data_IF_250848240011
#
_entry.id   IF_250848240011
#
_cell.length_a   1.000
_cell.length_b   1.000
_cell.length_c   1.000
_cell.angle_alpha   90.00
_cell.angle_beta   90.00
_cell.angle_gamma   90.00
#
_symmetry.space_group_name_H-M   'P 1'
#
loop_
_entity.id
_entity.type
_entity.pdbx_description
1 polymer ?
#
# COMPACT_ATOMS: atom_id res chain seq x y z
N UNK A 1 6.56 3.80 -8.61
CA UNK A 1 5.81 1.98 -8.56
C UNK A 1 4.33 2.04 -8.54
N UNK A 2 4.17 0.67 -8.51
CA UNK A 2 2.30 0.43 -8.85
C UNK A 2 1.95 0.21 -7.00
N UNK A 3 0.67 0.23 -6.78
CA UNK A 3 0.02 -0.11 -5.63
C UNK A 3 0.15 -1.84 -5.25
N UNK A 4 -0.16 -2.40 -6.09
CA UNK A 4 0.29 -3.83 -6.36
C UNK A 4 1.90 -4.34 -5.96
N UNK A 5 2.60 -3.58 -6.14
CA UNK A 5 4.24 -3.83 -6.53
C UNK A 5 4.32 -3.46 -4.45
N UNK A 6 4.51 -2.21 -4.32
CA UNK A 6 3.98 -1.57 -3.46
C UNK A 6 3.51 -2.48 -1.46
N UNK A 7 2.60 -2.80 -2.32
CA UNK A 7 1.98 -4.14 -0.86
C UNK A 7 2.48 -5.22 -1.14
N UNK A 8 3.58 -5.38 -1.89
CA UNK A 8 4.11 -6.99 -2.02
C UNK A 8 5.73 -6.24 -1.43
N UNK A 9 6.50 -5.39 -1.50
CA UNK A 9 7.88 -5.02 -1.79
C UNK A 9 7.91 -4.05 0.00
N UNK A 10 6.92 -3.71 0.32
CA UNK A 10 7.02 -2.72 1.75
C UNK A 10 5.70 -2.84 2.69
N UNK A 11 4.92 -3.73 2.25
CA UNK A 11 3.76 -4.10 2.99
C UNK A 11 3.60 -5.77 3.35
N UNK A 12 4.38 -6.36 2.72
CA UNK A 12 4.59 -8.07 3.19
C UNK A 12 3.27 -9.08 2.87
N UNK A 13 2.64 -8.44 1.72
CA UNK A 13 1.87 -9.63 0.82
C UNK A 13 2.72 -9.83 -0.39
N UNK A 14 1.95 -11.22 -0.19
CA UNK A 14 2.74 -12.24 -1.15
C UNK A 14 1.90 -12.06 -2.90
N UNK A 15 0.84 -11.01 -2.81
CA UNK A 15 0.06 -11.00 -4.23
C UNK A 15 -1.10 -10.30 -3.65
N UNK A 16 -1.78 -9.84 -5.37
CA UNK A 16 -3.11 -8.79 -4.80
C UNK A 16 -3.86 -9.34 -4.56
N UNK A 17 -3.68 -11.23 -4.86
CA UNK A 17 -5.14 -12.30 -4.89
C UNK A 17 -5.08 -12.19 -2.81
N UNK A 18 -3.88 -12.03 -1.91
CA UNK A 18 -3.77 -12.48 -0.81
C UNK A 18 -4.55 -11.27 -0.23
N UNK A 19 -4.21 -9.92 -0.82
CA UNK A 19 -4.86 -8.44 -0.59
C UNK A 19 -6.21 -8.39 -0.78
N UNK A 20 -6.58 -8.80 -1.89
CA UNK A 20 -8.26 -8.98 -1.98
C UNK A 20 -9.11 -10.07 -0.90
N UNK A 21 -8.08 -11.12 -1.17
CA UNK A 21 -8.80 -12.22 -0.01
C UNK A 21 -8.90 -11.52 1.38
N UNK A 22 -7.81 -11.18 1.85
CA UNK A 22 -8.17 -10.31 3.46
C UNK A 22 -9.56 -9.68 3.37
N UNK A 23 -9.31 -8.61 2.42
CA UNK A 23 -10.69 -7.38 2.12
C UNK A 23 -11.87 -8.16 1.82
N UNK A 24 -11.79 -9.35 1.42
CA UNK A 24 -12.97 -9.82 1.46
C UNK A 24 -13.52 -10.72 2.36
N UNK A 25 -13.18 -11.04 3.28
CA UNK A 25 -13.06 -11.85 4.84
C UNK A 25 -13.74 -10.27 5.84
N UNK A 26 -13.64 -9.79 5.45
CA UNK A 26 -14.39 -8.57 6.02
C UNK A 26 -15.68 -8.13 5.53
N UNK A 27 -16.31 -7.67 6.95
CA UNK A 27 -17.52 -7.02 7.05
C UNK A 27 -17.83 -5.65 5.89
N UNK A 28 -18.60 -4.71 5.32
CA UNK A 28 -18.48 -3.96 4.35
C UNK A 28 -17.54 -2.81 4.88
N UNK A 29 -18.19 -2.41 5.93
CA UNK A 29 -17.34 -1.06 6.84
C UNK A 29 -15.76 -1.44 6.74
N UNK A 30 -15.39 -3.01 7.43
CA UNK A 30 -13.79 -3.11 7.69
C UNK A 30 -13.43 -3.04 6.48
N UNK A 31 -13.75 -3.51 5.50
CA UNK A 31 -13.87 -3.57 4.11
C UNK A 31 -12.83 -2.05 3.82
N UNK A 32 -13.87 -1.39 3.38
CA UNK A 32 -14.07 0.17 3.63
C UNK A 32 -12.99 0.81 4.21
N UNK A 33 -12.72 0.54 5.26
CA UNK A 33 -11.84 1.18 6.18
C UNK A 33 -10.30 0.76 5.65
N UNK A 34 -10.26 -0.63 5.30
CA UNK A 34 -8.85 -1.09 5.08
C UNK A 34 -8.48 -0.90 3.53
N UNK A 35 -9.14 -0.99 2.63
CA UNK A 35 -8.72 -0.30 1.53
C UNK A 35 -8.78 1.34 1.96
N UNK A 36 -8.96 2.15 1.92
CA UNK A 36 -8.89 3.54 2.74
C UNK A 36 -7.31 3.75 3.11
N UNK A 37 -7.23 3.03 4.43
CA UNK A 37 -5.76 2.81 4.92
C UNK A 37 -5.05 2.93 4.13
N UNK A 38 -4.79 1.44 3.28
CA UNK A 38 -4.14 1.12 2.19
C UNK A 38 -3.67 2.18 0.92
N UNK A 39 -4.71 2.51 0.43
CA UNK A 39 -4.59 3.90 -0.21
C UNK A 39 -3.53 5.52 -0.27
N UNK A 40 -4.16 5.93 0.99
CA UNK A 40 -3.48 6.94 2.01
C UNK A 40 -2.21 6.71 2.02
N UNK A 41 -1.44 5.49 2.76
CA UNK A 41 -0.50 4.90 2.87
C UNK A 41 0.50 5.13 1.43
N UNK A 42 -0.17 4.78 0.41
CA UNK A 42 0.44 4.13 -0.62
C UNK A 42 0.83 5.80 -1.17
N UNK A 43 -0.56 7.04 -0.91
CA UNK A 43 -0.40 8.54 -1.71
C UNK A 43 1.19 8.74 -0.82
N UNK A 44 0.83 8.49 0.34
CA UNK A 44 2.26 9.37 1.04
C UNK A 44 3.32 8.45 0.82
N UNK A 45 3.58 7.29 0.47
CA UNK A 45 4.72 6.96 -0.05
C UNK A 45 5.15 7.12 -1.16
N UNK A 46 4.15 7.49 -2.53
CA UNK A 46 4.93 8.49 -3.56
C UNK A 46 5.28 9.51 -2.95
N UNK A 47 4.34 10.62 -2.10
CA UNK A 47 4.74 11.88 -1.89
C UNK A 47 6.58 11.79 -1.29
N UNK A 48 6.27 11.05 -0.31
CA UNK A 48 7.93 10.95 0.22
C UNK A 48 8.93 10.63 -0.57
N UNK A 49 8.68 9.82 -1.80
CA UNK A 49 10.17 8.86 -2.55
C UNK A 49 10.66 10.19 -3.34
N UNK A 50 10.32 11.22 -3.87
CA UNK A 50 11.08 12.02 -3.85
C UNK A 50 12.10 12.34 -3.20
N UNK A 51 11.55 12.83 -2.54
CA UNK A 51 12.74 13.52 -0.96
C UNK A 51 13.59 12.59 -0.41
N UNK A 52 13.42 10.96 -0.46
CA UNK A 52 14.49 10.43 -0.25
C UNK A 52 15.69 9.94 -0.79
N UNK A 53 15.29 9.80 -2.17
CA UNK A 53 16.20 9.83 -3.46
C UNK A 53 16.97 10.81 -3.64
N UNK A 54 16.31 12.41 -2.89
CA UNK A 54 17.31 13.34 -3.21
C UNK A 54 18.18 13.32 -2.12
N UNK A 55 18.23 12.84 -0.91
CA UNK A 55 19.05 12.56 0.33
C UNK A 55 19.78 11.88 0.28
N UNK A 56 19.76 10.68 -0.30
CA UNK A 56 20.65 9.67 -1.03
C UNK A 56 21.72 10.09 -1.57
N UNK A 57 21.93 11.04 -2.77
CA UNK A 57 22.83 11.73 -3.62
C UNK A 57 23.30 12.48 -3.23
N UNK A 58 23.70 13.19 -1.47
CA UNK A 58 24.59 13.72 -0.90
C UNK A 58 25.25 13.45 -0.28
#
# INVERSE_FOLDING_TARGET
MTFVTWLIKEKGFVSKAQFDSLVNTLPYEGRRKLIIYYKIEYEHYLDTRPMQLELEIK
#
